data_IF_988928431476
#
_entry.id   IF_988928431476
#
_cell.length_a   1.000
_cell.length_b   1.000
_cell.length_c   1.000
_cell.angle_alpha   90.00
_cell.angle_beta   90.00
_cell.angle_gamma   90.00
#
_symmetry.space_group_name_H-M   'P 1'
#
loop_
_entity.id
_entity.type
_entity.pdbx_description
1 polymer ?
#
# COMPACT_ATOMS: atom_id res chain seq x y z
N UNK A 1 16.83 17.49 47.10
CA UNK A 1 15.70 17.32 46.08
C UNK A 1 14.83 16.62 45.90
N UNK A 2 13.67 17.31 45.89
CA UNK A 2 12.34 17.27 46.56
C UNK A 2 11.97 15.71 45.70
N UNK A 3 11.69 14.76 46.45
CA UNK A 3 11.19 13.60 46.28
C UNK A 3 10.08 13.43 45.32
N UNK A 4 9.37 14.53 45.10
CA UNK A 4 7.98 14.80 44.19
C UNK A 4 8.85 15.53 42.78
N UNK A 5 9.83 16.40 42.66
CA UNK A 5 10.11 16.61 41.26
C UNK A 5 11.28 15.25 40.53
N UNK A 6 11.60 14.90 41.36
CA UNK A 6 11.83 13.07 40.58
C UNK A 6 10.91 12.38 40.05
N UNK A 7 10.16 12.54 40.97
CA UNK A 7 8.67 11.18 40.20
C UNK A 7 8.22 12.37 38.98
N UNK A 8 8.09 13.69 38.46
CA UNK A 8 7.55 14.12 37.39
C UNK A 8 8.32 14.22 36.35
N UNK A 9 9.64 14.40 36.48
CA UNK A 9 11.12 14.07 35.76
C UNK A 9 10.85 12.53 34.98
N UNK A 10 10.87 11.80 35.61
CA UNK A 10 10.76 10.20 35.47
C UNK A 10 9.15 9.87 34.37
N UNK A 11 8.23 10.57 35.06
CA UNK A 11 7.02 10.67 34.16
C UNK A 11 7.07 11.29 33.01
N UNK A 12 7.82 12.37 33.01
CA UNK A 12 7.80 13.09 31.45
C UNK A 12 8.83 12.79 30.54
N UNK A 13 9.74 12.08 31.35
CA UNK A 13 10.86 11.18 30.35
C UNK A 13 9.73 10.07 29.80
N UNK A 14 9.55 9.04 30.47
CA UNK A 14 8.68 7.95 29.85
C UNK A 14 7.84 8.70 28.84
N UNK A 15 7.09 9.62 29.13
CA UNK A 15 5.96 9.63 28.00
C UNK A 15 6.86 10.38 26.88
N UNK A 16 7.86 10.94 26.87
CA UNK A 16 8.93 11.40 26.16
C UNK A 16 9.47 10.08 24.97
N UNK A 17 9.52 8.63 25.92
CA UNK A 17 9.84 7.46 25.06
C UNK A 17 9.33 7.06 24.60
N UNK A 18 7.70 7.36 24.95
CA UNK A 18 6.26 6.40 24.40
C UNK A 18 6.31 7.02 22.88
N UNK A 19 6.49 8.26 22.94
CA UNK A 19 6.60 9.61 21.82
C UNK A 19 7.48 9.40 21.06
N UNK A 20 8.63 8.92 21.35
CA UNK A 20 10.04 8.86 20.23
C UNK A 20 9.68 7.58 19.78
N UNK A 21 9.54 6.44 20.69
CA UNK A 21 8.62 5.15 19.94
C UNK A 21 7.33 4.82 19.28
N UNK A 22 6.64 5.91 19.34
CA UNK A 22 5.60 5.59 18.13
C UNK A 22 5.75 6.60 17.22
N UNK A 23 6.40 7.78 17.11
CA UNK A 23 6.58 8.09 16.04
C UNK A 23 7.80 7.52 15.45
N UNK A 24 8.73 6.99 15.68
CA UNK A 24 9.89 6.33 14.97
C UNK A 24 9.75 4.88 14.69
N UNK A 25 8.31 3.94 15.04
CA UNK A 25 7.25 3.08 14.75
C UNK A 25 6.28 2.93 13.77
N UNK A 26 6.16 4.40 13.82
CA UNK A 26 4.53 5.00 12.69
C UNK A 26 5.61 5.35 11.26
N UNK A 27 6.77 6.07 11.12
CA UNK A 27 7.28 6.49 10.07
C UNK A 27 7.52 5.40 9.12
N UNK A 28 6.38 5.27 8.38
CA UNK A 28 5.71 4.83 6.50
C UNK A 28 6.76 5.88 6.11
N UNK A 29 7.44 5.38 5.17
CA UNK A 29 8.35 6.29 3.84
C UNK A 29 6.93 7.48 2.87
N UNK A 30 6.03 6.77 3.51
CA UNK A 30 5.01 7.73 2.34
C UNK A 30 4.69 9.11 2.62
N UNK A 31 5.43 9.43 3.45
CA UNK A 31 5.82 11.12 2.98
C UNK A 31 7.15 12.10 2.63
N UNK A 32 7.91 11.37 1.83
CA UNK A 32 9.46 11.42 1.70
C UNK A 32 9.34 11.59 0.07
N UNK A 33 8.40 10.88 -0.79
CA UNK A 33 7.87 11.07 -2.12
C UNK A 33 7.66 12.71 -2.61
N UNK A 34 8.34 13.32 -2.15
CA UNK A 34 8.23 15.19 -2.57
C UNK A 34 9.03 15.47 -4.00
N UNK A 35 8.85 14.58 -4.82
CA UNK A 35 9.27 14.50 -6.34
C UNK A 35 11.14 14.68 -6.63
N UNK A 36 12.07 14.30 -5.73
CA UNK A 36 12.79 13.84 -5.89
C UNK A 36 13.20 12.29 -6.69
N UNK A 37 13.61 12.82 -8.03
CA UNK A 37 13.88 11.73 -8.93
C UNK A 37 14.69 10.67 -8.51
N UNK A 38 14.63 9.66 -8.77
CA UNK A 38 15.31 8.44 -8.51
C UNK A 38 16.53 8.74 -9.42
N UNK A 39 18.03 9.06 -8.88
CA UNK A 39 18.99 9.63 -10.18
C UNK A 39 19.76 8.11 -10.42
N UNK A 40 19.15 6.98 -9.67
CA UNK A 40 20.18 5.90 -10.11
C UNK A 40 19.52 4.29 -9.68
N UNK A 41 20.05 3.23 -9.86
CA UNK A 41 18.96 2.18 -9.93
C UNK A 41 19.60 2.09 -8.22
N UNK A 42 20.29 2.26 -7.27
CA UNK A 42 20.59 1.96 -6.14
C UNK A 42 19.44 2.72 -5.36
N UNK A 43 19.29 3.52 -5.74
CA UNK A 43 18.39 4.49 -5.07
C UNK A 43 17.17 4.64 -5.54
N UNK A 44 16.89 3.35 -6.69
CA UNK A 44 15.63 3.07 -6.95
C UNK A 44 15.30 1.78 -6.04
N UNK A 45 16.46 0.83 -5.83
CA UNK A 45 16.36 -0.36 -5.01
C UNK A 45 16.53 0.08 -3.34
N UNK A 46 16.67 0.89 -3.16
CA UNK A 46 16.52 1.45 -1.37
C UNK A 46 15.12 2.42 -1.01
N UNK A 47 14.89 2.94 -2.42
CA UNK A 47 12.81 3.05 -2.28
C UNK A 47 12.13 2.36 -2.65
N UNK A 48 12.36 1.51 -3.26
CA UNK A 48 11.14 -0.05 -3.76
C UNK A 48 11.82 -1.38 -2.45
N UNK A 49 12.76 -1.12 -1.63
CA UNK A 49 13.11 -2.36 -0.97
C UNK A 49 12.70 -2.10 0.20
N UNK A 50 13.10 -0.92 0.71
CA UNK A 50 13.07 -0.03 2.11
C UNK A 50 11.68 0.17 2.40
N UNK A 51 10.12 -0.20 2.08
CA UNK A 51 9.10 0.40 2.80
C UNK A 51 8.85 0.10 3.76
N UNK A 52 10.26 0.02 5.18
CA UNK A 52 9.86 -0.70 6.08
C UNK A 52 11.58 -0.13 6.65
N UNK A 53 11.45 1.20 7.52
CA UNK A 53 12.64 1.62 7.89
C UNK A 53 12.72 1.19 9.34
N UNK A 54 11.74 0.36 9.69
CA UNK A 54 11.71 0.07 11.09
C UNK A 54 12.63 -0.57 11.66
N UNK A 55 13.59 -1.11 10.82
CA UNK A 55 15.14 -2.11 10.87
C UNK A 55 15.87 -1.20 11.19
N UNK A 56 16.32 0.58 10.95
CA UNK A 56 17.29 1.58 10.96
C UNK A 56 16.20 1.89 12.36
N UNK A 57 15.07 2.58 12.45
CA UNK A 57 14.29 3.37 13.53
C UNK A 57 14.25 2.68 14.39
N UNK A 58 14.26 1.36 14.60
CA UNK A 58 14.02 0.54 16.09
C UNK A 58 15.50 0.76 17.03
N UNK A 59 16.97 0.75 16.59
CA UNK A 59 18.12 1.18 17.44
C UNK A 59 17.87 2.45 17.78
N UNK A 60 17.47 3.65 17.31
CA UNK A 60 17.56 4.55 17.75
C UNK A 60 16.27 4.76 18.70
N UNK A 61 15.04 4.04 18.47
CA UNK A 61 14.69 4.16 19.72
C UNK A 61 14.56 3.76 20.76
N UNK A 62 15.75 2.74 21.37
CA UNK A 62 15.88 1.53 22.09
C UNK A 62 16.96 2.48 23.05
N UNK A 63 17.78 3.40 21.99
CA UNK A 63 18.63 4.48 22.67
C UNK A 63 18.24 5.67 23.73
N UNK A 64 16.76 5.75 23.44
CA UNK A 64 16.22 6.33 23.94
C UNK A 64 15.40 5.99 25.91
N UNK A 65 15.28 4.28 25.47
CA UNK A 65 14.71 3.38 26.73
C UNK A 65 16.21 3.29 27.43
N UNK A 66 17.49 3.01 26.83
CA UNK A 66 18.78 2.61 27.61
C UNK A 66 18.56 3.76 29.18
N UNK A 67 18.33 5.11 28.97
CA UNK A 67 18.49 5.83 30.73
C UNK A 67 17.76 5.21 31.59
N UNK A 68 16.13 5.02 31.34
CA UNK A 68 15.20 4.35 31.98
C UNK A 68 15.99 3.18 32.58
N UNK A 69 16.37 2.07 31.68
CA UNK A 69 16.79 0.60 31.92
C UNK A 69 18.17 1.22 33.11
N UNK A 70 19.07 1.93 32.89
CA UNK A 70 20.35 2.51 33.51
C UNK A 70 20.28 2.48 35.23
N UNK A 71 19.09 3.80 34.79
CA UNK A 71 18.24 4.33 36.53
C UNK A 71 17.99 2.49 36.92
N UNK A 72 16.84 2.50 36.60
CA UNK A 72 16.64 1.07 37.27
C UNK A 72 17.30 0.09 37.96
N UNK A 73 18.54 -0.23 37.16
CA UNK A 73 19.67 -0.93 37.58
C UNK A 73 20.39 -0.27 38.77
N UNK A 74 20.56 0.79 38.21
CA UNK A 74 21.21 1.61 39.60
C UNK A 74 20.67 1.87 40.65
N UNK A 75 19.42 1.81 40.70
CA UNK A 75 18.24 1.76 41.88
C UNK A 75 18.56 0.45 42.86
N UNK A 76 18.84 -0.80 42.05
CA UNK A 76 18.75 -2.07 42.37
C UNK A 76 17.48 -2.37 42.52
N UNK A 77 16.66 -2.20 41.13
CA UNK A 77 15.04 -2.40 41.10
C UNK A 77 14.29 -2.08 42.13
N UNK A 78 14.53 -1.24 43.46
CA UNK A 78 14.24 -1.17 44.72
C UNK A 78 13.14 -0.25 44.17
N UNK A 79 12.83 0.58 43.27
CA UNK A 79 11.56 1.32 43.67
C UNK A 79 10.96 1.02 42.20
N UNK A 80 9.87 0.21 42.59
CA UNK A 80 8.68 -0.59 41.55
C UNK A 80 8.21 0.38 40.69
N UNK A 81 8.05 1.55 40.56
CA UNK A 81 7.80 2.56 39.24
C UNK A 81 8.38 2.60 38.45
N UNK A 82 9.49 2.68 38.46
CA UNK A 82 10.78 2.63 37.67
C UNK A 82 10.52 1.78 36.89
N UNK A 83 10.80 0.31 37.52
CA UNK A 83 10.97 -0.95 36.96
C UNK A 83 9.55 -1.34 35.90
N UNK A 84 8.57 -1.26 36.23
CA UNK A 84 7.02 -1.08 35.77
C UNK A 84 7.65 -0.16 34.47
N UNK A 85 7.90 0.93 34.75
CA UNK A 85 8.11 2.19 33.39
C UNK A 85 9.19 1.35 32.17
N UNK A 86 10.04 0.86 33.03
CA UNK A 86 11.12 0.31 32.23
C UNK A 86 10.74 -0.90 31.32
N UNK A 87 10.14 -1.66 31.83
CA UNK A 87 9.09 -3.13 31.43
C UNK A 87 8.06 -2.83 30.64
N UNK A 88 7.59 -2.02 30.47
CA UNK A 88 6.78 -1.43 29.84
C UNK A 88 6.54 -0.87 28.71
N UNK A 89 7.90 -0.29 28.57
CA UNK A 89 8.52 0.62 27.65
C UNK A 89 9.06 -0.70 26.60
N UNK A 90 9.83 -1.69 27.30
CA UNK A 90 10.56 -2.64 26.43
C UNK A 90 9.29 -3.53 26.15
N UNK A 91 8.09 -3.63 26.30
CA UNK A 91 7.24 -4.64 25.98
C UNK A 91 6.71 -3.85 24.49
N UNK A 92 6.44 -2.24 24.71
CA UNK A 92 5.69 -1.56 23.97
C UNK A 92 6.74 -1.41 22.49
N UNK A 93 8.07 -1.71 22.87
CA UNK A 93 9.12 -1.61 21.91
C UNK A 93 8.65 -2.31 21.06
N UNK A 94 8.83 -3.61 21.52
CA UNK A 94 8.72 -4.78 21.12
C UNK A 94 7.80 -5.25 20.46
N UNK A 95 6.67 -4.47 21.10
CA UNK A 95 5.28 -4.45 20.28
C UNK A 95 5.12 -4.38 18.91
N UNK A 96 5.48 -2.73 19.15
CA UNK A 96 5.66 -1.86 17.98
C UNK A 96 6.42 -2.14 16.68
N UNK A 97 7.87 -2.11 17.47
CA UNK A 97 8.58 -2.79 15.86
C UNK A 97 8.73 -4.21 15.94
N UNK A 98 8.07 -5.23 16.40
CA UNK A 98 8.66 -6.46 15.66
C UNK A 98 7.14 -7.75 15.88
N UNK A 99 5.91 -7.09 16.66
CA UNK A 99 4.98 -7.69 16.76
C UNK A 99 3.61 -7.36 15.68
N UNK A 100 3.88 -5.44 15.93
CA UNK A 100 2.82 -4.77 15.32
C UNK A 100 3.15 -4.58 14.00
N UNK A 101 4.21 -5.16 13.05
CA UNK A 101 4.30 -5.10 12.25
C UNK A 101 2.85 -5.96 11.33
N UNK A 102 2.09 -5.06 10.53
CA UNK A 102 1.29 -6.04 9.49
C UNK A 102 2.70 -7.14 8.96
N UNK A 103 1.99 -8.28 9.02
CA UNK A 103 2.82 -9.43 8.36
C UNK A 103 2.69 -9.24 6.69
N UNK A 104 3.95 -8.49 6.21
CA UNK A 104 4.18 -8.11 4.68
C UNK A 104 3.86 -9.57 4.31
N UNK A 105 2.70 -9.77 3.89
CA UNK A 105 2.79 -10.80 2.79
C UNK A 105 2.52 -10.55 1.69
N UNK A 106 3.11 -11.17 0.76
CA UNK A 106 3.46 -11.19 -1.02
C UNK A 106 1.78 -11.16 -1.37
N UNK A 107 1.19 -10.21 -1.85
CA UNK A 107 -0.02 -9.48 -2.25
C UNK A 107 -0.76 -10.59 -3.65
N UNK A 108 -0.43 -10.20 -4.78
CA UNK A 108 -0.83 -10.90 -5.51
C UNK A 108 -2.32 -11.35 -5.32
N UNK A 109 -2.60 -12.74 -5.36
CA UNK A 109 -3.91 -13.38 -5.53
C UNK A 109 -4.31 -14.04 -4.35
N UNK A 110 -2.78 -14.02 -3.31
CA UNK A 110 -3.81 -13.96 -1.76
C UNK A 110 -4.52 -13.33 -1.46
N UNK A 111 -5.72 -13.88 -0.90
CA UNK A 111 -7.20 -13.38 -0.56
C UNK A 111 -6.87 -12.88 0.64
N UNK A 112 -6.40 -11.59 0.84
CA UNK A 112 -6.44 -11.08 2.18
C UNK A 112 -7.28 -9.72 2.14
N UNK A 113 -8.14 -9.85 3.00
CA UNK A 113 -8.61 -8.03 3.35
C UNK A 113 -8.22 -7.48 3.69
N UNK A 114 -9.08 -6.17 3.41
CA UNK A 114 -8.71 -4.85 3.96
C UNK A 114 -8.56 -4.38 5.22
N UNK A 115 -7.52 -3.64 6.00
CA UNK A 115 -6.89 -3.48 7.58
C UNK A 115 -8.20 -2.38 7.82
N UNK A 116 -8.05 -1.73 8.90
CA UNK A 116 -8.77 -0.50 9.65
C UNK A 116 -8.49 0.43 8.76
N UNK A 117 -7.19 0.80 8.16
CA UNK A 117 -6.67 1.85 7.77
C UNK A 117 -7.45 2.40 5.70
N UNK A 118 -7.17 0.60 5.42
CA UNK A 118 -7.96 0.43 4.03
C UNK A 118 -9.17 0.65 3.91
N UNK A 119 -10.06 0.38 4.98
CA UNK A 119 -11.53 0.63 5.25
C UNK A 119 -11.66 1.80 5.31
N UNK A 120 -10.66 2.84 5.98
CA UNK A 120 -11.28 4.21 6.19
C UNK A 120 -10.25 5.03 5.21
N UNK A 121 -9.45 4.66 4.32
CA UNK A 121 -8.93 4.90 3.36
C UNK A 121 -10.08 5.02 1.89
N UNK A 122 -11.17 3.63 2.17
CA UNK A 122 -12.19 3.55 1.12
C UNK A 122 -13.31 4.42 1.01
N UNK A 123 -13.68 5.01 2.99
CA UNK A 123 -14.55 5.78 3.35
C UNK A 123 -14.44 7.22 2.67
N UNK A 124 -12.66 7.92 2.35
CA UNK A 124 -12.54 9.04 1.88
C UNK A 124 -12.86 9.25 0.86
N UNK A 125 -12.23 8.12 -0.16
CA UNK A 125 -12.89 8.15 -1.29
C UNK A 125 -14.15 8.24 -1.56
N UNK A 126 -15.45 7.53 -0.82
CA UNK A 126 -15.92 7.13 -0.92
C UNK A 126 -17.13 9.02 -0.97
N UNK A 127 -16.74 9.64 0.17
CA UNK A 127 -16.72 11.06 0.61
C UNK A 127 -16.33 12.09 -0.70
N UNK A 128 -15.25 11.93 -1.22
CA UNK A 128 -14.75 12.94 -2.41
C UNK A 128 -15.57 12.85 -3.60
N UNK A 129 -16.04 11.42 -4.09
CA UNK A 129 -17.08 11.10 -4.62
C UNK A 129 -18.05 11.65 -4.84
N UNK A 130 -18.53 11.72 -3.63
CA UNK A 130 -20.06 12.32 -3.29
C UNK A 130 -19.85 13.60 -3.29
N UNK A 131 -18.88 14.48 -2.70
CA UNK A 131 -18.43 15.78 -2.58
C UNK A 131 -18.34 16.98 -3.96
N UNK A 132 -17.54 15.59 -4.65
CA UNK A 132 -17.40 16.38 -6.12
C UNK A 132 -18.55 15.90 -7.18
N UNK A 133 -19.96 15.40 -6.81
CA UNK A 133 -20.78 14.70 -7.89
C UNK A 133 -20.50 14.01 -8.51
N UNK A 134 -19.42 13.35 -8.72
CA UNK A 134 -18.64 12.49 -9.72
C UNK A 134 -19.20 11.17 -9.61
N UNK A 135 -20.05 10.10 -8.23
CA UNK A 135 -20.61 9.30 -8.03
C UNK A 135 -21.82 9.13 -8.84
N UNK A 136 -22.91 10.38 -8.92
CA UNK A 136 -23.82 10.36 -10.07
C UNK A 136 -23.60 10.20 -11.07
N UNK A 137 -22.39 10.53 -11.81
CA UNK A 137 -21.98 10.19 -13.46
C UNK A 137 -22.22 8.60 -13.69
N UNK A 138 -21.81 7.85 -12.37
CA UNK A 138 -21.37 5.96 -12.48
C UNK A 138 -22.35 5.39 -12.74
N UNK A 139 -22.84 4.99 -13.87
CA UNK A 139 -24.05 4.03 -13.89
C UNK A 139 -23.85 2.62 -13.69
N UNK A 140 -22.37 1.90 -13.20
CA UNK A 140 -22.45 0.52 -13.45
C UNK A 140 -21.02 0.46 -12.49
N UNK A 141 -20.60 -0.12 -11.79
CA UNK A 141 -18.81 -0.81 -11.19
C UNK A 141 -18.32 -2.14 -11.39
N UNK A 142 -17.18 -2.21 -11.70
CA UNK A 142 -17.03 -3.23 -11.73
C UNK A 142 -15.62 -3.31 -10.75
N UNK A 143 -15.50 -4.20 -10.49
CA UNK A 143 -14.09 -4.85 -9.36
C UNK A 143 -13.59 -6.32 -9.73
N UNK A 144 -12.22 -6.93 -9.38
CA UNK A 144 -11.57 -7.80 -8.95
C UNK A 144 -12.83 -7.84 -8.16
N UNK A 145 -12.87 -9.53 -7.94
CA UNK A 145 -13.16 -10.73 -7.39
C UNK A 145 -11.94 -10.99 -5.95
N UNK A 146 -11.38 -10.43 -5.94
CA UNK A 146 -10.69 -10.86 -4.83
C UNK A 146 -10.77 -9.53 -3.62
N UNK A 147 -11.01 -9.95 -2.31
CA UNK A 147 -11.84 -9.82 -0.85
C UNK A 147 -11.36 -7.84 -1.01
N UNK A 148 -10.22 -7.98 -0.82
CA UNK A 148 -9.85 -6.26 -0.74
C UNK A 148 -10.45 -5.54 -1.60
N UNK A 149 -10.58 -6.11 -3.03
CA UNK A 149 -11.04 -4.58 -3.89
C UNK A 149 -12.75 -4.82 -3.94
N UNK A 150 -13.52 -6.11 -3.57
CA UNK A 150 -15.62 -6.65 -3.09
C UNK A 150 -15.15 -5.52 -1.62
N UNK A 151 -14.57 -5.38 -0.96
CA UNK A 151 -14.38 -4.69 0.44
C UNK A 151 -14.67 -3.24 0.00
N UNK A 152 -13.79 -2.67 -0.85
CA UNK A 152 -13.19 -1.18 -1.10
C UNK A 152 -14.69 -0.82 -2.10
N UNK A 153 -14.87 -1.60 -2.97
CA UNK A 153 -15.97 -1.68 -3.97
C UNK A 153 -17.28 -1.24 -3.13
N UNK A 154 -17.86 -2.38 -2.06
CA UNK A 154 -18.89 -2.23 -1.30
C UNK A 154 -18.85 -0.88 -0.40
N UNK A 155 -17.55 -0.91 0.08
CA UNK A 155 -17.11 0.46 1.08
C UNK A 155 -17.65 1.71 0.31
N UNK A 156 -16.90 2.09 -0.85
CA UNK A 156 -17.21 3.07 -1.90
C UNK A 156 -18.46 3.46 -2.56
N UNK A 157 -19.16 2.57 -2.62
CA UNK A 157 -20.38 2.21 -3.39
C UNK A 157 -21.83 2.21 -2.13
N UNK A 158 -21.02 1.97 -0.88
CA UNK A 158 -22.32 1.83 -0.06
C UNK A 158 -23.45 2.66 -0.08
N UNK A 159 -24.76 2.39 -0.34
CA UNK A 159 -25.98 3.21 0.14
C UNK A 159 -26.32 3.90 -1.44
N UNK A 160 -25.56 3.22 -2.39
CA UNK A 160 -25.93 3.44 -4.06
C UNK A 160 -27.25 2.79 -4.33
N UNK A 161 -27.84 2.55 -5.54
CA UNK A 161 -28.30 1.21 -6.19
C UNK A 161 -27.49 0.72 -6.84
N UNK A 162 -26.59 1.25 -7.55
CA UNK A 162 -25.13 0.43 -8.54
C UNK A 162 -24.90 -1.16 -8.67
N UNK A 163 -25.30 -1.48 -9.75
CA UNK A 163 -24.48 -3.14 -9.52
C UNK A 163 -22.98 -3.16 -9.76
N UNK A 164 -22.48 -3.64 -8.31
CA UNK A 164 -21.38 -3.63 -8.53
C UNK A 164 -21.28 -5.82 -9.25
N UNK A 165 -19.90 -5.35 -10.58
CA UNK A 165 -19.90 -6.87 -11.22
C UNK A 165 -18.46 -7.34 -10.86
N UNK A 166 -18.42 -8.30 -10.29
CA UNK A 166 -17.04 -9.24 -9.88
C UNK A 166 -16.61 -10.08 -11.22
N UNK A 167 -15.09 -9.49 -11.64
CA UNK A 167 -14.64 -9.72 -13.00
C UNK A 167 -13.43 -10.12 -12.36
N UNK A 168 -13.00 -11.66 -12.70
CA UNK A 168 -11.52 -12.38 -12.32
C UNK A 168 -10.53 -12.06 -12.89
N UNK A 169 -10.41 -11.03 -14.42
CA UNK A 169 -9.77 -10.06 -15.65
C UNK A 169 -9.13 -9.21 -15.14
N UNK A 170 -9.80 -8.29 -13.95
CA UNK A 170 -9.47 -7.47 -12.77
C UNK A 170 -8.28 -7.61 -11.43
N UNK A 171 -8.02 -8.71 -11.45
CA UNK A 171 -7.42 -9.36 -10.22
C UNK A 171 -5.34 -8.68 -10.49
N UNK A 172 -5.44 -8.70 -9.53
CA UNK A 172 -3.59 -8.45 -9.18
C UNK A 172 -2.87 -9.11 -10.34
N UNK A 173 -1.33 -8.66 -10.73
CA UNK A 173 -0.50 -9.65 -11.45
C UNK A 173 -0.68 -11.12 -10.19
N UNK A 174 -0.67 -12.54 -10.68
CA UNK A 174 -0.36 -13.61 -9.48
C UNK A 174 1.08 -13.84 -9.29
N UNK A 175 1.76 -13.81 -8.69
CA UNK A 175 2.73 -14.17 -7.83
C UNK A 175 2.96 -15.91 -7.52
N UNK A 176 2.16 -16.67 -8.40
CA UNK A 176 2.34 -18.24 -8.38
C UNK A 176 2.52 -18.71 -7.00
N UNK A 177 3.63 -19.22 -6.78
CA UNK A 177 4.16 -19.81 -5.25
C UNK A 177 4.67 -19.14 -4.43
N UNK A 178 4.63 -17.74 -4.93
CA UNK A 178 4.98 -16.75 -3.47
C UNK A 178 3.79 -16.10 -3.38
N UNK A 179 2.57 -16.49 -3.86
CA UNK A 179 0.84 -15.99 -3.22
C UNK A 179 1.19 -16.20 -1.13
N UNK A 180 1.36 -15.51 -0.45
CA UNK A 180 0.89 -15.12 0.45
C UNK A 180 2.19 -15.35 1.48
N UNK A 181 3.76 -15.75 0.91
CA UNK A 181 4.85 -15.68 1.39
C UNK A 181 4.86 -14.23 2.20
N UNK A 182 6.16 -14.63 3.36
CA UNK A 182 6.54 -13.26 3.92
C UNK A 182 7.17 -12.85 2.61
N UNK A 183 7.19 -11.01 2.99
CA UNK A 183 7.61 -10.39 1.66
C UNK A 183 9.33 -9.87 1.52
N UNK A 184 9.68 -10.03 2.65
CA UNK A 184 11.55 -10.32 3.05
C UNK A 184 11.54 -11.57 2.55
N UNK A 185 11.66 -12.57 2.69
CA UNK A 185 11.60 -14.01 2.03
C UNK A 185 11.18 -13.97 0.23
N UNK A 186 10.32 -13.62 -0.24
CA UNK A 186 9.95 -13.22 -1.59
C UNK A 186 10.93 -12.49 -2.14
N UNK A 187 11.46 -11.51 -1.47
CA UNK A 187 12.60 -10.45 -1.70
C UNK A 187 14.02 -10.67 -2.26
N UNK A 188 14.21 -12.25 -1.50
CA UNK A 188 15.52 -12.82 -1.90
C UNK A 188 15.06 -13.93 -2.74
N UNK A 189 14.78 -14.04 -3.04
CA UNK A 189 14.12 -15.54 -4.09
C UNK A 189 13.67 -14.94 -5.51
N UNK A 190 13.14 -13.64 -5.23
CA UNK A 190 12.30 -13.02 -6.65
C UNK A 190 13.81 -13.20 -8.20
N UNK A 191 13.03 -13.53 -9.36
CA UNK A 191 14.05 -13.30 -10.49
C UNK A 191 13.74 -12.01 -11.46
N UNK A 192 14.59 -11.28 -11.02
CA UNK A 192 14.39 -9.69 -11.83
C UNK A 192 14.60 -9.56 -13.04
N UNK A 193 13.67 -8.60 -13.59
CA UNK A 193 13.68 -8.66 -15.20
C UNK A 193 14.85 -8.29 -15.65
N UNK A 194 15.45 -8.93 -16.75
CA UNK A 194 16.71 -8.89 -17.35
C UNK A 194 16.30 -6.94 -18.26
N UNK A 195 17.41 -5.95 -18.48
CA UNK A 195 17.21 -5.05 -18.56
C UNK A 195 16.86 -5.13 -20.33
N UNK A 196 17.43 -5.60 -20.52
CA UNK A 196 17.17 -5.86 -22.29
C UNK A 196 16.57 -6.99 -22.83
N UNK A 197 15.86 -8.13 -21.77
CA UNK A 197 15.27 -9.59 -22.28
C UNK A 197 13.80 -9.01 -22.01
N UNK A 198 13.55 -9.94 -22.65
CA UNK A 198 11.70 -10.33 -22.74
C UNK A 198 11.04 -9.97 -21.66
N UNK A 199 10.84 -8.78 -21.44
CA UNK A 199 9.59 -8.23 -20.35
C UNK A 199 8.26 -8.96 -20.41
N UNK A 200 7.78 -8.69 -21.75
CA UNK A 200 6.54 -9.49 -22.05
C UNK A 200 6.49 -10.95 -21.18
N UNK A 201 7.22 -11.84 -21.18
CA UNK A 201 6.67 -13.37 -21.11
C UNK A 201 7.53 -13.33 -19.22
N UNK A 202 8.64 -12.33 -19.33
CA UNK A 202 9.47 -12.94 -17.80
C UNK A 202 8.63 -13.29 -16.97
N UNK A 203 8.66 -13.56 -15.76
CA UNK A 203 8.44 -14.29 -14.93
C UNK A 203 8.75 -14.17 -13.44
N UNK A 204 8.30 -13.06 -12.42
CA UNK A 204 9.38 -13.31 -11.41
C UNK A 204 9.79 -14.23 -10.68
N UNK A 205 8.44 -15.83 -10.96
CA UNK A 205 8.98 -16.53 -9.96
C UNK A 205 8.01 -17.84 -10.45
N UNK A 206 8.06 -19.14 -9.81
CA UNK A 206 7.55 -19.98 -10.67
C UNK A 206 5.95 -20.12 -10.33
N UNK A 207 5.41 -20.01 -11.79
CA UNK A 207 4.03 -20.08 -11.46
C UNK A 207 3.36 -18.73 -11.44
N UNK A 208 3.79 -17.42 -11.49
CA UNK A 208 3.84 -16.18 -11.52
C UNK A 208 3.27 -15.58 -12.89
N UNK A 209 2.48 -15.31 -13.22
CA UNK A 209 1.71 -14.43 -14.03
C UNK A 209 3.16 -13.19 -15.02
N UNK A 210 3.09 -13.66 -16.39
CA UNK A 210 3.83 -13.12 -17.05
C UNK A 210 3.17 -11.35 -17.47
N UNK A 211 4.05 -10.24 -17.76
CA UNK A 211 3.27 -9.30 -17.75
C UNK A 211 2.43 -9.25 -18.85
N UNK A 212 2.89 -9.71 -19.88
CA UNK A 212 1.98 -10.48 -21.41
C UNK A 212 0.72 -11.08 -20.62
N UNK A 213 0.73 -12.38 -20.38
CA UNK A 213 -0.82 -12.55 -19.85
C UNK A 213 -1.65 -11.42 -18.73
N UNK A 214 -1.06 -10.72 -17.87
CA UNK A 214 -1.76 -9.80 -17.34
C UNK A 214 -2.23 -8.57 -17.81
N UNK A 215 -1.57 -8.38 -19.02
CA UNK A 215 -2.01 -7.13 -20.15
C UNK A 215 -3.27 -8.04 -20.65
N UNK A 216 -3.15 -9.04 -21.42
CA UNK A 216 -4.17 -9.81 -22.26
C UNK A 216 -5.04 -9.69 -21.67
N UNK A 217 -5.54 -10.09 -20.41
CA UNK A 217 -6.45 -10.42 -19.88
C UNK A 217 -7.41 -8.94 -18.95
N UNK A 218 -6.92 -8.09 -19.00
CA UNK A 218 -6.93 -6.47 -18.74
C UNK A 218 -7.37 -5.76 -19.87
N UNK A 219 -6.99 -5.82 -21.33
CA UNK A 219 -7.34 -5.42 -21.61
C UNK A 219 -8.38 -5.73 -22.67
N UNK A 220 -8.56 -7.33 -22.22
CA UNK A 220 -9.82 -8.21 -23.13
C UNK A 220 -11.54 -7.20 -22.03
N UNK A 221 -10.90 -7.33 -20.92
CA UNK A 221 -11.85 -6.59 -19.67
C UNK A 221 -11.94 -5.09 -20.08
N UNK A 222 -11.40 -4.33 -20.62
CA UNK A 222 -11.24 -3.08 -21.11
C UNK A 222 -12.01 -2.86 -22.52
N UNK A 223 -11.76 -3.71 -23.62
CA UNK A 223 -12.57 -3.95 -24.94
C UNK A 223 -14.36 -4.44 -24.06
N UNK A 224 -14.49 -5.36 -23.94
CA UNK A 224 -15.66 -5.50 -23.38
C UNK A 224 -16.50 -4.78 -22.77
N UNK A 225 -15.98 -3.90 -21.80
CA UNK A 225 -16.68 -2.66 -21.44
C UNK A 225 -16.79 -1.75 -22.16
N UNK A 226 -16.18 -1.46 -22.84
CA UNK A 226 -16.14 -0.10 -23.43
C UNK A 226 -17.06 -0.86 -24.87
N UNK A 227 -16.93 -1.66 -25.39
CA UNK A 227 -18.18 -1.78 -26.38
C UNK A 227 -20.05 -2.18 -26.03
N UNK A 228 -19.55 -2.56 -24.91
CA UNK A 228 -21.25 -2.56 -23.86
C UNK A 228 -21.17 -1.14 -23.49
N UNK A 229 -20.45 -0.01 -23.24
CA UNK A 229 -21.04 1.08 -22.04
C UNK A 229 -21.04 2.40 -22.83
N UNK A 230 -22.38 2.75 -22.92
CA UNK A 230 -22.43 4.38 -23.04
C UNK A 230 -21.93 5.78 -22.16
N UNK A 231 -21.74 4.87 -20.62
CA UNK A 231 -22.01 5.72 -19.40
C UNK A 231 -20.61 5.79 -18.96
N UNK A 232 -20.30 6.80 -17.75
CA UNK A 232 -19.41 6.31 -17.02
C UNK A 232 -19.57 5.24 -16.19
N UNK A 233 -18.19 4.82 -15.65
CA UNK A 233 -18.39 3.20 -15.17
C UNK A 233 -17.27 3.53 -13.81
N UNK A 234 -17.18 2.52 -12.76
CA UNK A 234 -15.89 2.76 -12.00
C UNK A 234 -15.54 1.33 -11.93
N UNK A 235 -14.10 1.54 -12.03
CA UNK A 235 -13.16 0.31 -12.12
C UNK A 235 -12.59 0.09 -10.90
N UNK A 236 -12.67 -0.43 -9.89
CA UNK A 236 -11.93 -1.36 -8.41
C UNK A 236 -11.31 -1.89 -9.23
N UNK A 237 -9.50 -2.38 -8.98
CA UNK A 237 -9.03 -2.73 -9.29
C UNK A 237 -7.14 -2.95 -8.58
N UNK A 238 -6.45 -3.92 -8.62
CA UNK A 238 -4.79 -3.43 -8.18
C UNK A 238 -3.90 -2.34 -8.94
N UNK A 239 -2.66 -2.30 -8.82
CA UNK A 239 -1.68 -1.57 -9.29
C UNK A 239 -1.13 -1.58 -10.65
N UNK A 240 -0.79 -2.81 -10.88
CA UNK A 240 -0.39 -3.57 -12.08
C UNK A 240 -1.60 -3.46 -12.87
N UNK A 241 -2.29 -4.05 -12.48
CA UNK A 241 -3.74 -4.47 -13.47
C UNK A 241 -4.66 -2.72 -13.57
N UNK A 242 -4.28 -1.60 -12.92
CA UNK A 242 -4.66 -0.23 -13.31
C UNK A 242 -3.79 0.38 -14.20
N UNK A 243 -2.35 -0.11 -13.97
CA UNK A 243 -1.84 0.82 -15.33
C UNK A 243 -1.69 -0.21 -16.40
N UNK A 244 -2.11 -1.30 -16.51
CA UNK A 244 -2.62 -1.88 -17.90
C UNK A 244 -4.23 -1.56 -18.21
N UNK A 245 -4.73 -1.22 -17.40
CA UNK A 245 -6.30 -0.68 -17.72
C UNK A 245 -6.18 0.14 -18.30
N UNK A 246 -4.87 1.70 -17.64
CA UNK A 246 -5.22 2.78 -18.59
C UNK A 246 -4.25 2.84 -20.04
N UNK A 247 -3.00 1.54 -20.17
CA UNK A 247 -3.02 1.37 -21.26
C UNK A 247 -3.90 0.89 -22.55
N UNK A 248 -4.42 -0.17 -21.97
CA UNK A 248 -5.67 -0.85 -23.15
C UNK A 248 -6.75 0.35 -22.91
N UNK A 249 -7.43 1.26 -22.35
CA UNK A 249 -8.42 2.35 -22.59
C UNK A 249 -7.36 3.38 -23.75
N UNK A 250 -6.26 3.54 -23.54
CA UNK A 250 -5.66 4.49 -24.62
C UNK A 250 -4.93 3.61 -25.88
N UNK A 251 -5.61 1.89 -25.90
CA UNK A 251 -5.10 1.27 -27.03
C UNK A 251 -4.18 1.39 -27.46
N UNK A 252 -2.99 1.66 -26.16
CA UNK A 252 -1.41 1.23 -26.75
C UNK A 252 -1.73 -0.37 -26.32
N UNK A 253 -0.66 -1.06 -27.41
CA UNK A 253 -0.56 -2.57 -27.84
C UNK A 253 0.59 -2.87 -26.56
N UNK A 254 0.72 -4.42 -26.42
CA UNK A 254 1.58 -4.72 -25.47
C UNK A 254 2.96 -4.57 -25.26
N UNK A 255 3.49 -4.73 -26.85
CA UNK A 255 4.65 -4.00 -27.71
C UNK A 255 4.80 -2.77 -26.58
N UNK A 256 4.03 -2.04 -26.54
CA UNK A 256 4.30 -0.54 -26.39
C UNK A 256 4.08 -0.43 -24.83
N UNK A 257 3.41 -1.38 -24.17
CA UNK A 257 3.24 -1.20 -23.34
C UNK A 257 3.98 -1.80 -21.91
N UNK A 258 5.43 -2.46 -22.31
CA UNK A 258 6.51 -3.30 -21.32
C UNK A 258 6.82 -2.64 -20.70
N UNK A 259 6.81 -1.36 -20.29
CA UNK A 259 7.68 -0.27 -19.52
C UNK A 259 6.61 0.38 -19.01
N UNK A 260 5.27 0.36 -19.30
CA UNK A 260 4.26 1.01 -18.65
C UNK A 260 4.23 0.52 -17.25
N UNK A 261 3.92 1.85 -16.58
CA UNK A 261 4.12 1.45 -14.83
C UNK A 261 3.21 3.21 -14.43
N UNK A 262 2.18 2.99 -13.23
CA UNK A 262 1.84 4.30 -12.69
C UNK A 262 2.12 4.02 -11.21
N UNK A 263 2.56 4.91 -10.16
CA UNK A 263 2.58 4.84 -9.26
C UNK A 263 0.83 4.99 -8.52
N UNK A 264 0.37 4.16 -8.03
CA UNK A 264 -0.83 4.68 -7.29
C UNK A 264 -0.83 4.81 -5.73
N UNK A 265 -1.70 6.05 -5.49
CA UNK A 265 -1.77 6.15 -3.39
C UNK A 265 -3.25 5.25 -3.60
N UNK A 266 -2.58 4.18 -1.97
CA UNK A 266 -3.79 4.19 -1.81
C UNK A 266 -5.05 5.21 -1.21
N UNK A 267 -6.33 4.66 -1.64
CA UNK A 267 -7.52 5.89 -0.89
C UNK A 267 -7.09 6.81 -1.78
N UNK A 268 -6.72 6.83 -2.86
CA UNK A 268 -6.98 8.22 -3.98
C UNK A 268 -7.66 6.99 -5.69
N UNK A 269 -8.40 7.82 -6.23
CA UNK A 269 -9.09 7.76 -7.49
C UNK A 269 -8.42 8.42 -8.73
N UNK A 270 -8.29 7.68 -9.97
CA UNK A 270 -7.88 7.80 -11.20
C UNK A 270 -9.10 8.26 -12.04
N UNK A 271 -8.71 9.36 -12.93
CA UNK A 271 -9.89 9.56 -14.06
C UNK A 271 -9.50 9.49 -15.40
N UNK A 272 -10.01 8.68 -16.18
CA UNK A 272 -10.00 8.46 -17.08
C UNK A 272 -10.93 8.63 -18.45
N UNK A 273 -11.33 9.81 -19.24
CA UNK A 273 -11.89 10.57 -20.12
C UNK A 273 -11.63 10.30 -21.67
N UNK A 274 -12.85 10.20 -22.66
CA UNK A 274 -12.52 9.93 -24.02
C UNK A 274 -13.71 10.94 -24.30
N UNK A 275 -12.96 12.25 -24.79
CA UNK A 275 -13.42 12.93 -25.52
C UNK A 275 -14.48 12.91 -26.53
N UNK A 276 -15.44 13.57 -26.96
CA UNK A 276 -16.36 13.33 -27.57
C UNK A 276 -16.18 14.17 -29.01
N UNK A 277 -15.12 15.02 -29.21
CA UNK A 277 -15.24 15.69 -30.53
C UNK A 277 -13.86 14.69 -31.35
N UNK A 278 -12.47 14.21 -30.77
CA UNK A 278 -11.75 13.63 -31.27
C UNK A 278 -11.43 12.17 -30.67
N UNK A 279 -12.39 12.08 -29.94
CA UNK A 279 -12.19 10.66 -29.05
C UNK A 279 -10.74 10.46 -28.35
N UNK A 280 -10.38 11.56 -28.06
CA UNK A 280 -9.24 11.36 -27.23
C UNK A 280 -9.21 10.40 -25.76
N UNK A 281 -8.64 9.44 -25.26
CA UNK A 281 -8.55 8.55 -24.51
C UNK A 281 -7.39 9.30 -23.67
N UNK A 282 -7.77 9.66 -22.62
CA UNK A 282 -6.74 10.91 -21.70
C UNK A 282 -7.21 10.67 -20.58
N UNK A 283 -5.84 10.19 -19.73
CA UNK A 283 -5.80 10.10 -18.35
C UNK A 283 -5.79 11.71 -17.75
N UNK A 284 -6.79 11.65 -17.48
CA UNK A 284 -7.33 13.24 -17.06
C UNK A 284 -6.76 13.58 -15.43
N UNK A 285 -6.46 12.58 -14.62
CA UNK A 285 -6.27 13.16 -13.52
C UNK A 285 -5.79 11.76 -12.82
N UNK A 286 -4.47 11.17 -12.00
CA UNK A 286 -3.66 10.84 -11.20
C UNK A 286 -3.70 10.71 -9.90
N UNK A 287 -4.42 9.78 -8.85
CA UNK A 287 -4.17 9.69 -7.75
C UNK A 287 -5.12 11.09 -6.92
N UNK A 288 -5.82 11.74 -7.21
CA UNK A 288 -7.12 12.70 -7.02
C UNK A 288 -7.67 12.15 -5.39
#
# INVERSE_FOLDING_TARGET
>A
MNKKLNRLLYLAYYVLCLSVTYLSSSFEEEYYIDGIDIKNACEAHRALVVDDIRDVTAPIAVLFIIPVLFIAVKLKCKLWLVNIMALSLIAYWVWRFFTHGVNKRVGGWFDSSLTEKGLEQARLVKKKLVDSGAIDDVTKVYSSDLKRCQQTSNEIFSGTQLPIVFDSRLREMSFGKHEGMDQNEHNKLIVPASPTGDRENHRICEGAESRGELFTRVESFIQDVYEKSDSSIAVVTHGFSASFAIAAFQKLKLDSSEYVSYRFEQGKYTVLVEDYLFKNRTLAYLNV
#
